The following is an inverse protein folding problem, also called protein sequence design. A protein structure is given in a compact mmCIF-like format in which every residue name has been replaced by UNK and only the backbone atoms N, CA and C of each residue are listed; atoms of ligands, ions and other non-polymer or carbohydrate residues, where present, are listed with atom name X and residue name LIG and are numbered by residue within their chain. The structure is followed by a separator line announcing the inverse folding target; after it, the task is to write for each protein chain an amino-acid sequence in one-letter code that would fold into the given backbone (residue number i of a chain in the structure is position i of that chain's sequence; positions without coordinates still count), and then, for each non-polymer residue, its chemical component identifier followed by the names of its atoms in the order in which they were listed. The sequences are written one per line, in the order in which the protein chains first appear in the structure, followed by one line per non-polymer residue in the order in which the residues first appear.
data_IF_447270234826
#
_entry.id   IF_447270234826
#
_cell.length_a   1.000
_cell.length_b   1.000
_cell.length_c   1.000
_cell.angle_alpha   90.00
_cell.angle_beta   90.00
_cell.angle_gamma   90.00
#
_symmetry.space_group_name_H-M   'P 1'
#
loop_
_entity.id
_entity.type
_entity.pdbx_description
1 polymer ?
#
# COMPACT_ATOMS: atom_id res chain seq x y z
N UNK A 1 -50.13 19.93 -10.71
CA UNK A 1 -48.71 20.16 -10.84
C UNK A 1 -47.75 19.88 -10.00
N UNK A 2 -48.23 18.06 -9.48
CA UNK A 2 -47.48 17.67 -8.33
C UNK A 2 -46.35 16.53 -8.95
N UNK A 3 -46.28 16.07 -9.63
CA UNK A 3 -45.99 14.43 -10.23
C UNK A 3 -44.90 14.28 -10.96
N UNK A 4 -44.49 16.00 -11.58
CA UNK A 4 -43.13 15.97 -11.92
C UNK A 4 -42.23 16.32 -11.37
N UNK A 5 -42.74 17.24 -10.45
CA UNK A 5 -41.54 17.87 -9.07
C UNK A 5 -41.12 16.55 -8.56
N UNK A 6 -41.86 15.64 -8.15
CA UNK A 6 -41.54 13.87 -7.70
C UNK A 6 -40.30 13.38 -8.69
N UNK A 7 -40.89 13.47 -10.06
CA UNK A 7 -39.61 12.64 -10.56
C UNK A 7 -38.51 13.10 -11.35
N UNK A 8 -38.94 14.61 -11.18
CA UNK A 8 -37.30 15.35 -11.22
C UNK A 8 -36.67 15.10 -9.92
N UNK A 9 -37.09 15.16 -8.71
CA UNK A 9 -36.21 15.03 -7.35
C UNK A 9 -35.82 13.79 -7.42
N UNK A 10 -36.65 12.62 -7.98
CA UNK A 10 -36.26 11.33 -8.03
C UNK A 10 -35.15 10.66 -9.03
N UNK A 11 -35.08 11.73 -9.78
CA UNK A 11 -34.30 11.37 -10.89
C UNK A 11 -32.86 11.71 -10.83
N UNK A 12 -32.50 13.20 -9.67
CA UNK A 12 -31.87 13.80 -9.43
C UNK A 12 -30.64 12.85 -8.14
N UNK A 13 -31.55 12.43 -7.35
CA UNK A 13 -31.39 11.66 -6.41
C UNK A 13 -30.46 10.63 -6.48
N UNK A 14 -30.94 9.92 -7.81
CA UNK A 14 -30.51 8.33 -8.35
C UNK A 14 -29.16 9.00 -8.65
N UNK A 15 -28.87 10.14 -9.40
CA UNK A 15 -27.80 10.22 -10.41
C UNK A 15 -26.86 11.20 -8.91
N UNK A 16 -27.05 11.42 -8.23
CA UNK A 16 -26.13 11.90 -6.59
C UNK A 16 -26.08 10.67 -6.06
N UNK A 17 -26.54 9.37 -6.02
CA UNK A 17 -26.11 8.41 -5.63
C UNK A 17 -25.41 7.89 -6.56
N UNK A 18 -25.15 7.92 -7.77
CA UNK A 18 -24.66 7.07 -8.89
C UNK A 18 -23.08 8.02 -8.79
N UNK A 19 -23.12 9.23 -8.61
CA UNK A 19 -21.63 10.02 -8.79
C UNK A 19 -20.79 9.53 -7.29
N UNK A 20 -21.70 9.31 -5.96
CA UNK A 20 -21.03 9.62 -4.99
C UNK A 20 -20.38 7.57 -4.69
N UNK A 21 -20.97 6.86 -5.62
CA UNK A 21 -20.81 5.52 -5.57
C UNK A 21 -19.12 5.35 -6.47
N UNK A 22 -18.88 6.32 -7.14
CA UNK A 22 -18.13 6.45 -8.15
C UNK A 22 -16.27 6.75 -7.36
N UNK A 23 -16.55 7.63 -6.38
CA UNK A 23 -15.52 8.50 -6.01
C UNK A 23 -14.97 8.13 -4.68
N UNK A 24 -14.72 6.99 -3.94
CA UNK A 24 -14.22 6.54 -3.32
C UNK A 24 -13.46 5.26 -3.10
N UNK A 25 -12.16 6.06 -4.24
CA UNK A 25 -10.95 4.64 -4.17
C UNK A 25 -9.84 5.30 -2.68
N UNK A 26 -10.45 4.72 -1.63
CA UNK A 26 -9.46 4.98 -1.07
C UNK A 26 -8.04 4.21 -0.66
N UNK A 27 -7.36 5.35 -1.41
CA UNK A 27 -5.59 4.95 -1.19
C UNK A 27 -5.00 4.33 0.11
N UNK A 28 -4.68 3.26 -0.08
CA UNK A 28 -4.99 2.10 0.79
C UNK A 28 -3.32 1.20 1.48
N UNK A 29 -2.82 1.85 2.32
CA UNK A 29 -1.63 1.14 2.97
C UNK A 29 -1.39 -0.07 2.95
N UNK A 30 -0.46 -0.65 3.05
CA UNK A 30 -0.20 -1.93 2.89
C UNK A 30 1.52 -2.17 4.24
N UNK A 31 1.30 -2.79 5.14
CA UNK A 31 2.04 -3.14 6.08
C UNK A 31 2.79 -4.20 5.57
N UNK A 32 4.36 -3.95 5.19
CA UNK A 32 5.31 -5.21 5.40
C UNK A 32 6.08 -5.15 6.22
N UNK A 33 6.16 -6.06 7.35
CA UNK A 33 6.71 -6.50 8.72
C UNK A 33 8.02 -7.06 8.19
N UNK A 34 9.37 -6.28 8.66
CA UNK A 34 10.60 -6.59 8.25
C UNK A 34 11.40 -6.38 9.78
N UNK A 35 11.99 -7.52 11.07
CA UNK A 35 12.58 -7.85 11.68
C UNK A 35 13.79 -7.53 10.85
N UNK A 36 14.86 -6.69 11.70
CA UNK A 36 16.34 -6.06 11.14
C UNK A 36 16.84 -6.84 12.14
N UNK A 37 18.04 -7.95 11.49
CA UNK A 37 18.77 -8.25 13.04
C UNK A 37 20.78 -7.56 11.25
N UNK A 38 21.07 -6.77 12.18
CA UNK A 38 22.20 -6.17 11.09
C UNK A 38 23.53 -5.74 12.53
N UNK A 39 24.55 -7.11 12.36
CA UNK A 39 25.81 -6.24 13.20
C UNK A 39 26.66 -5.02 12.37
N UNK A 40 26.68 -4.15 13.36
CA UNK A 40 28.12 -2.99 12.62
C UNK A 40 28.90 -2.98 12.83
N UNK A 41 29.87 -2.53 11.60
CA UNK A 41 31.55 -2.42 11.51
C UNK A 41 31.41 -0.82 11.78
N UNK A 42 32.06 0.23 12.04
CA UNK A 42 32.14 1.17 12.60
C UNK A 42 32.70 2.24 12.08
N UNK A 43 32.54 3.05 10.97
CA UNK A 43 32.79 4.15 10.02
C UNK A 43 31.54 5.25 10.37
N UNK A 44 31.81 6.40 10.56
CA UNK A 44 31.19 7.61 11.12
C UNK A 44 30.67 8.33 9.60
N UNK A 45 30.01 7.52 8.92
CA UNK A 45 28.52 8.18 7.83
C UNK A 45 27.42 8.55 8.32
N UNK A 46 26.38 9.49 8.02
CA UNK A 46 25.08 9.33 8.38
C UNK A 46 24.68 8.21 8.51
N UNK A 47 23.97 7.59 9.43
CA UNK A 47 23.50 6.36 9.43
C UNK A 47 21.98 7.06 9.11
N UNK A 48 20.82 5.95 8.10
CA UNK A 48 19.64 6.11 8.05
C UNK A 48 19.26 5.61 9.12
N UNK A 49 18.18 6.99 10.02
CA UNK A 49 17.65 6.67 10.99
C UNK A 49 15.75 6.30 10.71
N UNK A 50 15.60 5.64 11.48
CA UNK A 50 13.74 5.65 11.89
C UNK A 50 13.54 7.65 11.44
N UNK A 51 12.14 7.90 10.64
CA UNK A 51 11.70 8.68 10.37
C UNK A 51 10.38 8.53 11.42
N UNK A 52 9.81 8.01 11.97
CA UNK A 52 8.88 8.05 13.24
C UNK A 52 8.50 6.45 13.29
N UNK A 53 7.32 6.65 14.03
CA UNK A 53 6.30 5.10 13.92
C UNK A 53 4.95 5.15 13.66
N UNK A 54 4.33 4.57 13.17
CA UNK A 54 3.13 4.21 13.38
C UNK A 54 2.22 3.54 14.00
N UNK A 55 1.56 3.49 14.10
CA UNK A 55 0.07 2.22 15.04
C UNK A 55 -0.37 0.94 14.05
N UNK A 56 -0.50 0.39 14.21
CA UNK A 56 -0.67 -0.88 13.76
C UNK A 56 -2.95 -0.60 13.53
N UNK A 57 -3.68 -0.66 12.49
CA UNK A 57 -5.01 -1.25 13.05
C UNK A 57 -5.80 -2.44 12.65
N UNK A 58 -6.50 -2.93 12.82
CA UNK A 58 -7.53 -3.94 12.18
C UNK A 58 -7.68 -3.68 10.81
N UNK A 59 -7.39 -4.20 9.60
CA UNK A 59 -7.73 -4.37 8.40
C UNK A 59 -8.96 -4.06 8.43
N UNK A 60 -9.94 -3.82 7.47
CA UNK A 60 -11.24 -3.82 6.94
C UNK A 60 -11.28 -5.42 6.31
N UNK A 61 -12.78 -5.95 6.34
CA UNK A 61 -13.06 -7.55 5.93
C UNK A 61 -12.52 -7.19 4.50
N UNK A 62 -11.45 -8.71 3.93
CA UNK A 62 -11.06 -8.83 2.90
C UNK A 62 -9.69 -7.89 2.31
N UNK A 63 -9.31 -6.91 3.17
CA UNK A 63 -8.91 -5.92 3.03
C UNK A 63 -7.14 -5.84 3.14
N UNK A 64 -6.88 -7.01 3.93
CA UNK A 64 -5.52 -7.59 4.10
C UNK A 64 -5.25 -8.87 2.93
N UNK A 65 -3.96 -8.66 2.53
CA UNK A 65 -3.43 -10.16 1.72
C UNK A 65 -2.58 -10.64 2.69
N UNK A 66 -2.24 -11.99 2.51
CA UNK A 66 -1.52 -12.89 3.35
C UNK A 66 -0.60 -13.72 2.43
N UNK A 67 -0.76 -13.34 1.16
CA UNK A 67 0.09 -14.16 -0.24
C UNK A 67 1.18 -13.48 0.09
N UNK A 68 1.68 -14.46 -0.65
CA UNK A 68 3.65 -13.90 -0.58
C UNK A 68 4.25 -13.61 1.00
N UNK A 69 3.46 -14.29 1.62
CA UNK A 69 4.48 -14.28 2.76
C UNK A 69 4.20 -12.70 3.52
N UNK A 70 3.22 -11.75 3.52
CA UNK A 70 2.84 -10.41 3.83
C UNK A 70 2.13 -11.17 5.17
N UNK A 71 2.40 -9.92 6.08
CA UNK A 71 1.12 -10.03 7.58
C UNK A 71 0.89 -8.76 7.68
N UNK A 72 -0.54 -9.12 7.93
CA UNK A 72 -1.55 -8.11 8.13
C UNK A 72 -0.87 -6.82 9.76
N UNK A 73 -0.94 -5.72 9.04
CA UNK A 73 -0.92 -5.20 10.61
C UNK A 73 -1.57 -5.73 11.72
N UNK A 74 -0.93 -5.55 12.81
CA UNK A 74 -1.68 -6.19 14.40
C UNK A 74 -2.29 -4.84 14.94
N UNK A 75 -3.78 -4.63 15.50
CA UNK A 75 -4.16 -3.43 16.30
C UNK A 75 -2.94 -3.37 17.33
N UNK A 76 -2.57 -1.62 17.91
CA UNK A 76 -2.08 -1.29 18.79
C UNK A 76 -0.51 -1.66 18.61
N UNK A 77 -0.19 -2.39 17.87
CA UNK A 77 1.43 -2.77 17.39
C UNK A 77 2.17 -1.72 16.49
N UNK A 78 2.97 -1.22 17.57
CA UNK A 78 4.25 0.28 16.75
C UNK A 78 5.12 -0.78 15.69
N UNK A 79 4.51 0.01 14.29
CA UNK A 79 5.91 -0.34 13.34
C UNK A 79 6.50 0.76 12.98
N UNK A 80 7.66 1.02 13.10
CA UNK A 80 9.13 2.04 12.51
C UNK A 80 8.72 1.98 11.22
N UNK A 81 8.80 3.57 10.62
CA UNK A 81 8.59 3.94 9.49
C UNK A 81 10.22 4.88 8.78
N UNK A 82 10.63 4.32 7.76
CA UNK A 82 11.95 5.29 7.58
C UNK A 82 11.59 5.54 5.97
N UNK A 83 12.23 7.12 5.40
CA UNK A 83 12.24 7.65 4.24
C UNK A 83 13.73 7.38 3.91
N UNK A 84 14.55 6.81 4.34
CA UNK A 84 15.81 5.81 3.97
C UNK A 84 15.91 4.83 3.49
N UNK A 85 17.27 4.74 2.77
CA UNK A 85 17.37 3.27 2.61
C UNK A 85 19.11 3.05 3.29
N UNK A 86 19.62 2.12 3.48
CA UNK A 86 20.89 1.90 3.43
C UNK A 86 21.65 2.17 2.51
N UNK A 87 22.96 2.62 2.46
CA UNK A 87 23.77 2.93 1.11
C UNK A 87 23.92 2.15 0.61
N UNK A 88 23.60 2.52 -1.10
CA UNK A 88 24.07 2.11 -2.21
C UNK A 88 25.23 1.93 -2.66
N UNK A 89 25.99 0.69 -2.51
CA UNK A 89 27.28 0.33 -3.70
C UNK A 89 27.31 -0.41 -4.79
N UNK A 90 28.41 -0.94 -5.23
CA UNK A 90 28.36 -2.11 -6.17
C UNK A 90 28.16 -3.29 -5.79
N UNK A 91 27.38 -3.56 -4.75
CA UNK A 91 27.28 -4.86 -3.66
C UNK A 91 26.12 -4.88 -2.79
N UNK A 92 25.25 -4.14 -3.00
CA UNK A 92 24.31 -3.25 -2.00
C UNK A 92 23.47 -4.63 -1.51
N UNK A 93 23.57 -4.77 -0.22
CA UNK A 93 22.86 -5.52 0.32
C UNK A 93 21.93 -5.57 0.93
N UNK A 94 20.54 -6.57 0.55
CA UNK A 94 18.92 -6.31 0.18
C UNK A 94 18.44 -7.36 0.67
N UNK A 95 17.20 -7.32 1.31
CA UNK A 95 16.01 -8.33 1.60
C UNK A 95 15.52 -8.40 0.38
N UNK A 96 15.39 -9.79 -0.32
CA UNK A 96 14.69 -10.06 -1.69
C UNK A 96 12.94 -10.51 -1.31
N UNK A 97 12.08 -10.06 -1.21
CA UNK A 97 10.66 -10.35 -1.11
C UNK A 97 10.13 -10.32 -2.74
N UNK A 98 8.82 -11.57 -2.20
CA UNK A 98 8.42 -11.64 -4.02
C UNK A 98 6.74 -11.00 -3.79
N UNK A 99 6.60 -10.41 -4.74
CA UNK A 99 5.43 -9.83 -5.02
C UNK A 99 4.49 -9.86 -6.31
N UNK A 100 3.29 -10.06 -6.21
CA UNK A 100 2.90 -10.16 -7.63
C UNK A 100 2.42 -8.65 -8.12
N UNK A 101 2.84 -8.30 -9.50
CA UNK A 101 2.29 -6.96 -10.05
C UNK A 101 1.13 -6.75 -10.76
N UNK A 102 1.03 -8.04 -10.79
CA UNK A 102 -0.45 -7.84 -11.85
C UNK A 102 -1.72 -7.55 -11.15
N UNK A 103 -3.01 -7.08 -11.90
CA UNK A 103 -4.31 -6.60 -11.86
C UNK A 103 -4.87 -7.90 -10.97
N UNK A 104 -4.67 -7.45 -9.55
CA UNK A 104 -5.75 -8.27 -8.71
C UNK A 104 -4.77 -9.35 -7.85
N UNK A 105 -3.46 -9.32 -8.23
CA UNK A 105 -2.39 -9.76 -7.10
C UNK A 105 -2.30 -9.05 -6.26
N UNK A 106 -1.39 -9.65 -5.10
CA UNK A 106 -0.76 -8.84 -3.50
C UNK A 106 0.10 -7.35 -3.71
N UNK A 107 0.28 -7.36 -4.78
CA UNK A 107 0.64 -5.39 -5.24
C UNK A 107 -0.09 -4.22 -4.24
N UNK A 108 -1.72 -4.93 -5.13
CA UNK A 108 -2.74 -4.06 -4.88
C UNK A 108 -2.87 -3.05 -6.07
N UNK A 109 -1.78 -1.81 -5.89
CA UNK A 109 -2.47 -0.74 -7.13
C UNK A 109 -1.48 -1.09 -7.96
N UNK A 110 -1.66 -0.05 -9.21
CA UNK A 110 -0.54 0.12 -10.12
C UNK A 110 0.46 0.38 -9.65
N UNK A 111 1.83 0.12 -10.51
CA UNK A 111 3.30 0.75 -10.58
C UNK A 111 3.54 1.66 -10.22
N UNK A 112 4.29 2.39 -9.71
CA UNK A 112 4.33 4.18 -8.81
C UNK A 112 4.87 4.78 -10.45
N UNK A 113 6.07 3.92 -10.79
CA UNK A 113 6.31 4.37 -12.11
C UNK A 113 6.03 5.28 -13.16
N UNK A 114 5.16 3.96 -13.64
CA UNK A 114 4.57 4.30 -15.61
C UNK A 114 2.84 4.24 -14.75
N UNK A 115 2.24 3.70 -14.04
CA UNK A 115 0.95 3.71 -13.58
C UNK A 115 -0.02 2.58 -14.29
N UNK A 116 1.07 1.26 -14.23
CA UNK A 116 0.47 0.38 -14.86
C UNK A 116 0.58 -1.26 -13.86
N UNK A 117 0.33 -1.95 -13.92
CA UNK A 117 0.15 -3.61 -13.62
C UNK A 117 0.91 -3.92 -14.90
N UNK A 118 2.07 -4.97 -14.22
CA UNK A 118 2.76 -5.64 -14.86
C UNK A 118 2.84 -7.10 -14.71
N UNK A 119 2.41 -7.70 -15.79
CA UNK A 119 2.85 -9.67 -15.84
C UNK A 119 4.00 -10.19 -14.66
N UNK A 120 3.36 -10.97 -14.08
CA UNK A 120 4.40 -12.14 -13.06
C UNK A 120 5.70 -12.57 -14.15
N UNK A 121 5.39 -13.03 -14.99
CA UNK A 121 6.27 -12.97 -16.18
C UNK A 121 7.74 -12.27 -16.37
N UNK A 122 7.51 -10.88 -16.27
CA UNK A 122 8.08 -9.56 -16.42
C UNK A 122 8.92 -9.29 -15.22
N UNK A 123 10.09 -9.56 -15.66
CA UNK A 123 11.31 -9.03 -14.33
C UNK A 123 11.08 -7.52 -13.90
N UNK A 124 10.35 -7.11 -13.25
CA UNK A 124 9.92 -6.04 -12.33
C UNK A 124 10.48 -6.49 -10.75
N UNK A 125 10.38 -4.74 -10.39
CA UNK A 125 11.06 -4.71 -8.82
C UNK A 125 10.50 -3.35 -8.23
N UNK A 126 10.08 -3.36 -7.19
CA UNK A 126 9.75 -1.88 -6.13
C UNK A 126 11.08 -1.87 -5.52
#
# INVERSE_FOLDING_TARGET
MENSQVLLKGVLLVLMILVTSWSTAEAKAHCHHHRHHGRHHHHRHHRCKPAGHMIGITPPPGQCNTENNSTCCVAGESYTTYKCSPRVHKRTRAILTLNSFEKGGDGGGPSECDGRFHSDDTLVVA
#
